data_IF_065477843578
#
_entry.id   IF_065477843578
#
_cell.length_a   1.000
_cell.length_b   1.000
_cell.length_c   1.000
_cell.angle_alpha   90.00
_cell.angle_beta   90.00
_cell.angle_gamma   90.00
#
_symmetry.space_group_name_H-M   'P 1'
#
loop_
_entity.id
_entity.type
_entity.pdbx_description
1 polymer ?
#
# COMPACT_ATOMS: atom_id res chain seq x y z
N UNK A 1 -9.09 -25.70 16.21
CA UNK A 1 -7.59 -25.75 16.78
C UNK A 1 -6.27 -24.65 16.50
N UNK A 2 -5.38 -24.66 17.64
CA UNK A 2 -4.61 -23.91 17.82
C UNK A 2 -3.16 -23.97 17.93
N UNK A 3 -2.61 -22.89 17.50
CA UNK A 3 -1.05 -22.84 17.64
C UNK A 3 -0.37 -23.00 18.89
N UNK A 4 0.87 -23.59 19.79
CA UNK A 4 1.26 -23.44 20.86
C UNK A 4 1.36 -21.96 21.76
N UNK A 5 1.53 -21.06 20.71
CA UNK A 5 1.78 -19.99 21.12
C UNK A 5 0.64 -18.94 20.56
N UNK A 6 -0.55 -19.48 20.54
CA UNK A 6 -1.52 -18.60 19.90
C UNK A 6 -2.05 -17.82 21.81
N UNK A 7 -1.43 -16.42 21.38
CA UNK A 7 -2.63 -15.60 22.59
C UNK A 7 -3.40 -14.56 21.40
N UNK A 8 -4.67 -14.64 21.78
CA UNK A 8 -5.73 -13.61 21.16
C UNK A 8 -5.55 -12.52 20.59
N UNK A 9 -5.39 -11.97 19.35
CA UNK A 9 -5.03 -10.55 18.64
C UNK A 9 -3.08 -10.28 18.94
N UNK A 10 -2.35 -11.39 19.63
CA UNK A 10 -0.73 -10.95 19.47
C UNK A 10 0.24 -11.63 18.90
N UNK A 11 -0.42 -13.07 19.11
CA UNK A 11 0.45 -14.05 18.37
C UNK A 11 -0.16 -15.32 18.54
N UNK A 12 0.45 -16.47 17.19
CA UNK A 12 0.25 -17.55 16.54
C UNK A 12 -1.08 -17.53 15.82
N UNK A 13 -1.87 -18.53 16.06
CA UNK A 13 -2.75 -18.82 14.63
C UNK A 13 -4.23 -19.71 15.24
N UNK A 14 -5.55 -19.37 15.84
CA UNK A 14 -6.60 -20.13 16.17
C UNK A 14 -7.78 -20.47 14.73
N UNK A 15 -8.42 -21.38 14.62
CA UNK A 15 -8.98 -21.84 13.69
C UNK A 15 -10.15 -22.50 14.95
N UNK A 16 -11.40 -22.04 14.62
CA UNK A 16 -12.27 -22.66 15.26
C UNK A 16 -13.63 -23.50 14.60
N UNK A 17 -14.43 -24.39 15.38
CA UNK A 17 -15.53 -25.10 14.53
C UNK A 17 -16.47 -24.36 14.12
N UNK A 18 -16.59 -22.99 14.20
CA UNK A 18 -17.68 -21.94 13.08
C UNK A 18 -17.28 -21.77 12.20
N UNK A 19 -15.55 -21.81 11.88
CA UNK A 19 -15.04 -21.77 9.96
C UNK A 19 -14.52 -20.50 10.49
N UNK A 20 -14.55 -20.01 11.89
CA UNK A 20 -13.56 -18.34 12.18
C UNK A 20 -11.97 -18.85 12.19
N UNK A 21 -11.11 -18.15 11.86
CA UNK A 21 -9.70 -18.35 11.87
C UNK A 21 -9.18 -16.59 12.40
N UNK A 22 -8.18 -16.85 12.50
CA UNK A 22 -7.02 -15.89 12.95
C UNK A 22 -6.00 -16.11 12.78
N UNK A 23 -4.78 -15.67 12.49
CA UNK A 23 -3.72 -15.39 11.78
C UNK A 23 -2.99 -14.00 12.06
N UNK A 24 -2.03 -14.14 13.39
CA UNK A 24 -1.60 -13.34 13.58
C UNK A 24 0.01 -13.09 13.31
N UNK A 25 0.40 -12.30 12.96
CA UNK A 25 1.90 -12.16 12.18
C UNK A 25 2.50 -11.29 13.12
N UNK A 26 3.65 -12.08 13.82
CA UNK A 26 4.67 -11.29 15.03
C UNK A 26 5.45 -10.49 13.29
N UNK A 27 5.71 -9.48 14.24
CA UNK A 27 7.05 -8.90 13.84
C UNK A 27 8.40 -9.33 14.21
N UNK A 28 9.23 -9.71 13.06
CA UNK A 28 10.37 -10.72 12.54
C UNK A 28 11.37 -11.07 14.05
N UNK A 29 11.12 -9.92 14.86
CA UNK A 29 12.33 -10.04 16.29
C UNK A 29 11.63 -10.65 17.36
N UNK A 30 12.05 -11.82 17.50
CA UNK A 30 12.02 -12.93 18.73
C UNK A 30 10.36 -13.39 19.02
N UNK A 31 10.41 -14.73 18.52
CA UNK A 31 9.21 -15.60 19.05
C UNK A 31 9.34 -15.95 20.65
N UNK A 32 9.90 -14.91 21.21
CA UNK A 32 9.61 -14.81 23.16
C UNK A 32 9.41 -13.30 23.57
N UNK A 33 8.37 -13.56 24.81
CA UNK A 33 8.57 -12.24 25.21
C UNK A 33 10.30 -12.34 26.07
N UNK A 34 11.32 -12.23 26.17
CA UNK A 34 12.69 -12.15 26.64
C UNK A 34 11.58 -10.89 27.87
N UNK A 35 12.41 -11.05 28.98
CA UNK A 35 12.47 -10.08 29.84
C UNK A 35 13.34 -8.85 29.64
N UNK A 36 13.67 -8.25 30.71
CA UNK A 36 14.18 -6.85 30.82
C UNK A 36 15.22 -6.80 29.29
N UNK A 37 15.58 -6.32 28.88
CA UNK A 37 16.94 -6.09 27.74
C UNK A 37 17.69 -5.27 28.01
N UNK A 38 18.91 -5.33 27.91
CA UNK A 38 19.96 -4.16 28.29
C UNK A 38 19.74 -3.32 26.70
N UNK A 39 19.35 -2.03 27.65
CA UNK A 39 19.22 -0.38 26.56
C UNK A 39 20.18 0.35 26.53
N UNK A 40 21.18 1.10 25.56
CA UNK A 40 21.70 2.04 25.45
C UNK A 40 21.49 3.33 25.70
N UNK A 41 21.79 3.98 26.77
CA UNK A 41 20.85 5.12 27.01
C UNK A 41 21.81 6.04 26.72
N UNK A 42 21.22 7.24 26.04
CA UNK A 42 22.19 8.49 25.98
C UNK A 42 22.22 9.46 26.85
N UNK A 43 23.15 9.57 27.80
CA UNK A 43 23.14 10.53 28.97
C UNK A 43 23.23 11.82 28.67
N UNK A 44 23.64 12.16 27.11
CA UNK A 44 23.96 13.77 26.54
C UNK A 44 24.71 13.31 25.54
N UNK A 45 24.47 14.50 24.17
CA UNK A 45 25.14 14.85 23.53
C UNK A 45 25.30 16.44 23.02
N UNK A 46 26.22 16.63 22.53
CA UNK A 46 27.08 17.88 22.25
C UNK A 46 28.22 17.88 20.83
N UNK A 47 28.11 18.65 20.13
CA UNK A 47 28.42 19.40 18.70
C UNK A 47 30.10 19.54 19.83
N UNK A 48 31.06 18.59 18.92
CA UNK A 48 32.69 18.70 19.49
C UNK A 48 33.30 20.36 19.64
N UNK A 49 32.27 20.93 18.53
CA UNK A 49 33.02 22.42 18.75
C UNK A 49 32.51 23.32 19.85
N UNK A 50 31.27 22.55 20.07
CA UNK A 50 30.64 23.10 21.76
C UNK A 50 31.49 22.88 23.31
N UNK A 51 32.47 21.98 22.80
CA UNK A 51 33.72 21.29 24.39
C UNK A 51 34.92 21.98 24.37
N UNK A 52 34.83 22.71 25.62
CA UNK A 52 35.97 23.20 25.95
C UNK A 52 37.44 22.59 25.28
N UNK A 53 37.83 23.22 24.19
CA UNK A 53 39.27 22.80 23.86
C UNK A 53 40.20 22.67 25.02
N UNK A 54 40.19 23.47 26.17
CA UNK A 54 41.26 22.95 26.98
C UNK A 54 41.04 21.74 28.02
N UNK A 55 42.20 21.04 28.30
CA UNK A 55 42.43 19.43 28.69
C UNK A 55 41.47 19.95 30.19
N UNK A 56 41.75 20.55 30.50
CA UNK A 56 41.61 20.85 32.12
C UNK A 56 39.94 21.41 32.29
N UNK A 57 39.51 22.00 31.36
CA UNK A 57 37.88 22.22 31.51
C UNK A 57 37.55 21.47 30.96
N UNK A 58 37.63 20.63 29.81
CA UNK A 58 37.17 19.23 29.41
C UNK A 58 37.20 18.41 30.21
N UNK A 59 38.04 17.82 30.66
CA UNK A 59 37.98 16.88 32.16
C UNK A 59 37.28 17.00 33.46
N UNK A 60 37.33 18.22 33.74
CA UNK A 60 36.12 18.36 34.40
C UNK A 60 34.36 18.62 34.37
N UNK A 61 34.40 19.00 32.83
CA UNK A 61 33.11 18.39 32.50
C UNK A 61 32.74 17.44 32.20
N UNK A 62 33.33 16.10 31.40
CA UNK A 62 33.97 15.03 31.49
C UNK A 62 33.18 13.86 32.87
N UNK A 63 33.85 14.68 33.86
CA UNK A 63 34.04 14.15 34.83
C UNK A 63 32.36 14.58 35.72
N UNK A 64 31.99 15.98 35.36
CA UNK A 64 30.50 16.74 35.90
C UNK A 64 29.31 16.22 35.31
N UNK A 65 29.70 15.85 34.11
CA UNK A 65 28.53 14.70 33.26
C UNK A 65 28.16 13.70 33.42
N UNK A 66 29.71 12.75 33.65
CA UNK A 66 29.35 11.35 34.61
C UNK A 66 29.05 11.03 35.81
N UNK A 67 29.36 12.22 36.64
CA UNK A 67 28.59 12.22 37.83
C UNK A 67 27.02 12.23 38.02
N UNK A 68 26.29 13.00 36.89
CA UNK A 68 24.82 12.87 36.46
C UNK A 68 24.52 11.50 36.45
N UNK A 69 25.27 10.15 35.75
CA UNK A 69 24.82 9.20 35.61
C UNK A 69 24.97 8.25 36.98
N UNK A 70 23.80 7.49 37.55
CA UNK A 70 23.66 6.92 38.47
C UNK A 70 25.22 5.75 38.84
N UNK A 71 25.61 5.50 40.02
CA UNK A 71 26.98 5.27 40.18
C UNK A 71 27.27 3.39 39.89
N UNK A 72 25.86 2.94 39.62
CA UNK A 72 26.10 1.45 39.29
C UNK A 72 25.91 1.24 37.49
N UNK A 73 25.72 1.97 36.70
CA UNK A 73 25.86 2.24 35.34
C UNK A 73 27.03 2.99 35.04
N UNK A 74 27.67 3.53 35.55
CA UNK A 74 28.94 4.50 35.44
C UNK A 74 30.23 3.48 34.77
N UNK A 75 30.72 2.66 35.54
CA UNK A 75 31.73 1.57 34.72
C UNK A 75 31.08 0.64 33.14
N UNK A 76 29.80 1.49 32.47
CA UNK A 76 29.11 0.84 31.55
C UNK A 76 29.48 2.41 30.39
N UNK A 77 29.53 3.30 31.10
CA UNK A 77 29.41 5.14 30.37
C UNK A 77 30.78 4.73 29.74
N UNK A 78 30.49 5.10 28.45
CA UNK A 78 31.30 6.04 27.15
C UNK A 78 31.35 7.04 26.72
N UNK A 79 31.97 7.46 26.30
CA UNK A 79 31.92 8.68 24.78
C UNK A 79 32.70 8.41 23.96
N UNK A 80 31.71 9.06 23.02
CA UNK A 80 32.12 8.43 21.35
C UNK A 80 31.72 9.74 20.92
N UNK A 81 32.86 9.54 19.83
CA UNK A 81 32.56 11.21 18.57
C UNK A 81 32.75 10.91 17.68
N UNK A 82 31.38 10.91 16.94
CA UNK A 82 31.02 10.65 15.39
C UNK A 82 30.87 11.52 14.52
N UNK A 83 31.17 11.84 13.48
CA UNK A 83 30.68 12.66 12.21
C UNK A 83 29.38 12.54 11.84
N UNK A 84 28.45 13.50 12.09
CA UNK A 84 26.92 13.25 11.17
C UNK A 84 26.93 14.44 10.17
N UNK A 85 27.69 14.90 9.86
CA UNK A 85 28.41 15.53 8.41
C UNK A 85 27.11 14.89 7.42
N UNK A 86 26.76 15.41 6.71
CA UNK A 86 25.69 14.97 5.24
C UNK A 86 26.37 15.57 4.42
N UNK A 87 27.09 17.27 4.33
CA UNK A 87 27.59 17.70 3.44
C UNK A 87 29.12 17.65 3.57
N UNK A 88 29.46 18.27 2.29
CA UNK A 88 31.25 17.64 2.23
C UNK A 88 32.24 18.28 3.23
N UNK A 89 31.63 19.51 3.91
CA UNK A 89 32.71 20.15 4.53
C UNK A 89 33.03 19.18 6.77
N UNK A 90 32.22 18.48 6.64
CA UNK A 90 32.95 17.49 7.70
C UNK A 90 31.98 18.61 8.71
N UNK A 91 31.60 19.39 8.90
CA UNK A 91 31.16 20.53 9.91
C UNK A 91 31.14 19.97 11.60
N UNK A 92 29.77 18.95 11.36
CA UNK A 92 28.52 18.07 12.68
C UNK A 92 29.64 17.15 13.39
N UNK A 93 30.70 17.51 13.85
CA UNK A 93 30.81 16.28 14.44
C UNK A 93 30.23 16.40 15.78
N UNK A 94 29.92 15.32 16.72
CA UNK A 94 29.35 15.04 17.85
C UNK A 94 29.95 14.20 18.94
N UNK A 95 30.39 14.63 19.77
CA UNK A 95 30.48 13.77 21.29
C UNK A 95 29.08 13.28 21.69
N UNK A 96 28.98 11.95 21.82
CA UNK A 96 27.69 11.34 22.71
C UNK A 96 28.54 10.89 23.93
N UNK A 97 27.34 11.19 24.96
CA UNK A 97 27.62 10.21 26.85
C UNK A 97 27.07 9.42 26.43
N UNK A 98 26.90 8.20 26.56
CA UNK A 98 26.04 6.89 27.06
C UNK A 98 26.56 5.92 27.74
N UNK A 99 25.39 5.05 28.44
CA UNK A 99 25.71 3.97 29.35
C UNK A 99 24.67 3.08 28.86
N UNK A 100 24.95 1.88 29.65
CA UNK A 100 24.02 0.74 29.26
C UNK A 100 23.18 0.20 30.94
N UNK A 101 22.06 0.30 31.06
CA UNK A 101 21.25 -0.29 31.97
C UNK A 101 20.07 -1.45 31.67
N UNK A 102 19.56 -2.07 32.42
CA UNK A 102 18.79 -3.09 32.19
C UNK A 102 17.39 -1.82 31.53
N UNK A 103 16.36 -2.09 31.02
CA UNK A 103 15.45 -1.88 30.44
C UNK A 103 14.56 -1.58 31.46
N UNK A 104 13.81 -0.47 31.43
CA UNK A 104 12.33 -0.38 33.09
C UNK A 104 11.48 -0.89 32.59
N UNK A 105 10.58 -1.56 33.46
CA UNK A 105 9.47 -2.41 33.65
C UNK A 105 8.56 -1.33 32.46
N UNK A 106 8.59 -0.11 32.97
CA UNK A 106 7.66 0.20 32.11
C UNK A 106 8.02 1.33 30.41
N UNK A 107 9.03 0.77 30.51
CA UNK A 107 9.62 0.64 28.75
C UNK A 107 9.60 -0.64 28.10
N UNK A 108 9.98 -2.09 28.96
CA UNK A 108 9.52 -3.27 28.81
C UNK A 108 7.95 -3.31 28.35
N UNK A 109 7.05 -2.68 28.83
CA UNK A 109 5.69 -2.81 28.65
C UNK A 109 5.27 -2.29 27.68
N UNK A 110 5.68 -0.48 27.35
CA UNK A 110 5.48 -0.24 26.27
C UNK A 110 6.14 -0.64 24.90
N UNK A 111 7.59 -1.60 24.73
CA UNK A 111 7.53 -1.77 23.42
C UNK A 111 6.35 -3.27 23.35
N UNK A 112 6.39 -3.81 24.86
CA UNK A 112 5.56 -5.27 24.64
C UNK A 112 4.27 -3.96 23.79
N UNK A 113 3.59 -3.69 24.43
CA UNK A 113 2.02 -2.97 23.42
C UNK A 113 2.46 -2.57 22.40
N UNK A 114 3.70 -2.16 22.37
CA UNK A 114 3.82 -1.32 20.75
C UNK A 114 4.18 -2.92 19.73
N UNK A 115 4.82 -3.84 20.21
CA UNK A 115 4.34 -4.81 19.55
C UNK A 115 3.44 -5.70 19.21
N UNK A 116 2.14 -5.63 20.08
CA UNK A 116 0.79 -6.22 20.32
C UNK A 116 -0.08 -5.50 19.01
N UNK A 117 0.53 -4.06 19.26
CA UNK A 117 -0.06 -3.06 17.47
C UNK A 117 1.05 -3.29 16.51
N UNK A 118 2.08 -4.27 16.35
CA UNK A 118 2.55 -3.80 15.63
C UNK A 118 2.68 -5.35 14.21
N UNK A 119 2.65 -5.30 13.39
CA UNK A 119 2.38 -6.60 12.42
C UNK A 119 0.97 -6.88 11.73
N UNK A 120 1.15 -7.72 10.41
CA UNK A 120 0.10 -8.01 10.04
C UNK A 120 -0.88 -9.24 10.28
N UNK A 121 -2.00 -8.80 10.61
CA UNK A 121 -2.88 -9.83 10.91
C UNK A 121 -4.28 -10.06 10.35
N UNK A 122 -4.72 -11.18 10.17
CA UNK A 122 -5.75 -11.62 9.12
C UNK A 122 -6.19 -12.83 9.91
N UNK A 123 -7.80 -12.11 9.98
CA UNK A 123 -9.24 -12.92 10.82
C UNK A 123 -10.31 -12.82 9.96
N UNK A 124 -10.85 -14.09 9.56
CA UNK A 124 -12.62 -13.95 9.13
C UNK A 124 -13.40 -14.36 10.42
N UNK A 125 -14.47 -13.41 10.40
CA UNK A 125 -15.15 -13.42 11.53
C UNK A 125 -16.51 -12.96 10.50
N UNK A 126 -18.04 -13.80 10.87
CA UNK A 126 -19.05 -13.75 10.14
C UNK A 126 -18.81 -13.31 8.68
N UNK A 127 -17.98 -14.49 8.33
CA UNK A 127 -17.96 -14.28 6.82
C UNK A 127 -17.34 -12.87 5.80
N UNK A 128 -16.73 -12.23 6.85
CA UNK A 128 -15.96 -10.31 6.84
C UNK A 128 -14.40 -11.54 7.08
N UNK A 129 -13.44 -11.10 6.04
CA UNK A 129 -12.23 -11.30 6.12
C UNK A 129 -11.68 -9.69 6.30
N UNK A 130 -10.95 -9.28 7.56
CA UNK A 130 -9.97 -8.02 7.81
C UNK A 130 -8.82 -8.32 7.76
N UNK A 131 -7.59 -7.40 7.23
CA UNK A 131 -6.41 -7.33 6.85
C UNK A 131 -6.30 -6.43 8.13
N UNK A 132 -5.27 -5.96 8.69
CA UNK A 132 -4.97 -5.54 9.80
C UNK A 132 -3.39 -5.10 9.48
N UNK A 133 -3.03 -3.75 9.86
CA UNK A 133 -1.31 -3.84 9.93
C UNK A 133 -1.51 -2.69 11.04
N UNK A 134 -0.23 -2.86 12.15
CA UNK A 134 -0.50 -1.74 12.91
C UNK A 134 -1.80 -1.53 13.55
N UNK A 135 -2.52 -2.09 13.89
CA UNK A 135 -3.90 -2.34 14.52
C UNK A 135 -4.44 -1.24 13.24
N UNK A 136 -4.13 -0.74 12.47
CA UNK A 136 -4.89 -0.12 10.88
C UNK A 136 -5.66 -1.21 9.95
N UNK A 137 -6.89 -0.85 9.66
CA UNK A 137 -7.84 -1.75 8.77
C UNK A 137 -7.15 -1.43 7.55
N UNK A 138 -5.99 -2.36 6.48
CA UNK A 138 -5.97 -2.58 5.07
C UNK A 138 -6.58 -2.81 4.17
N UNK A 139 -7.50 -4.02 4.50
CA UNK A 139 -8.72 -4.46 3.55
C UNK A 139 -9.64 -5.05 4.71
N UNK A 140 -10.55 -5.56 3.77
CA UNK A 140 -11.79 -6.00 4.64
C UNK A 140 -12.75 -6.76 2.82
N UNK A 141 -12.68 -7.92 3.19
CA UNK A 141 -13.21 -8.60 2.39
C UNK A 141 -14.11 -9.09 2.96
N UNK A 142 -15.38 -9.34 2.36
CA UNK A 142 -17.12 -10.29 2.53
C UNK A 142 -18.30 -8.46 3.48
N UNK A 143 -18.91 -8.89 4.10
CA UNK A 143 -19.89 -7.96 4.14
C UNK A 143 -21.21 -7.95 2.96
N UNK A 144 -21.52 -8.64 1.95
CA UNK A 144 -22.67 -8.43 0.63
C UNK A 144 -24.17 -7.38 1.36
N UNK A 145 -24.22 -7.85 3.15
CA UNK A 145 -25.43 -7.49 3.37
C UNK A 145 -25.71 -5.81 4.00
N UNK A 146 -24.22 -5.23 3.96
CA UNK A 146 -24.68 -3.41 4.20
C UNK A 146 -25.11 -3.01 3.34
N UNK A 147 -26.70 -2.36 3.20
CA UNK A 147 -26.56 -1.22 2.05
C UNK A 147 -26.16 0.17 2.42
N UNK A 148 -25.09 0.64 2.46
CA UNK A 148 -24.68 1.78 2.36
C UNK A 148 -24.14 1.75 0.75
N UNK A 149 -24.58 2.72 0.43
CA UNK A 149 -24.01 2.58 -0.81
C UNK A 149 -22.66 3.22 -0.86
N UNK A 150 -21.74 2.78 -0.95
CA UNK A 150 -19.86 3.45 -0.66
C UNK A 150 -19.98 4.96 -1.78
N UNK A 151 -19.76 5.97 -1.56
CA UNK A 151 -19.35 6.82 -2.43
C UNK A 151 -18.52 6.32 -3.48
N UNK A 152 -18.55 6.79 -4.92
CA UNK A 152 -18.22 6.18 -5.96
C UNK A 152 -16.76 6.18 -6.18
N UNK A 153 -15.93 6.74 -5.14
CA UNK A 153 -14.73 7.22 -5.47
C UNK A 153 -14.07 7.06 -3.84
N UNK A 154 -13.11 6.99 -3.20
CA UNK A 154 -12.24 7.20 -1.65
C UNK A 154 -11.08 7.74 -1.91
N UNK A 155 -10.58 8.38 -1.56
CA UNK A 155 -9.23 8.64 -1.76
C UNK A 155 -8.20 8.41 -0.23
N UNK A 156 -7.69 7.29 0.15
CA UNK A 156 -7.13 7.10 1.47
C UNK A 156 -5.40 6.89 1.18
N UNK A 157 -5.23 7.65 1.83
CA UNK A 157 -3.78 8.19 1.67
C UNK A 157 -2.96 7.72 0.38
N UNK A 158 -3.26 8.69 -0.10
CA UNK A 158 -3.16 8.73 -1.93
C UNK A 158 -3.54 7.90 -2.73
N UNK A 159 -3.84 6.59 -2.31
CA UNK A 159 -4.49 5.65 -3.12
C UNK A 159 -6.22 5.87 -3.53
N UNK A 160 -6.45 5.29 -4.80
CA UNK A 160 -7.88 6.15 -5.11
C UNK A 160 -8.59 4.66 -4.99
N UNK A 161 -10.12 4.30 -3.88
CA UNK A 161 -10.67 2.95 -4.45
C UNK A 161 -11.75 3.47 -4.66
N UNK A 162 -12.03 2.22 -5.81
CA UNK A 162 -13.39 2.13 -6.90
C UNK A 162 -14.06 1.30 -6.11
N UNK A 163 -16.04 1.34 -6.00
CA UNK A 163 -16.94 0.94 -5.44
C UNK A 163 -16.60 -0.59 -7.15
N UNK A 164 -16.84 -1.54 -6.66
CA UNK A 164 -17.14 -2.65 -7.55
C UNK A 164 -18.74 -2.24 -8.36
N UNK A 165 -19.65 -1.54 -8.01
CA UNK A 165 -20.81 -1.13 -8.26
C UNK A 165 -20.47 0.10 -9.10
N UNK A 166 -19.38 1.16 -9.38
CA UNK A 166 -19.05 1.65 -10.51
C UNK A 166 -18.26 1.05 -11.21
N UNK A 167 -17.57 0.31 -11.02
CA UNK A 167 -17.07 -0.72 -11.96
C UNK A 167 -17.50 -1.49 -12.72
N UNK A 168 -18.96 -1.81 -12.28
CA UNK A 168 -19.82 -2.26 -13.22
C UNK A 168 -20.66 -1.85 -14.02
N UNK A 169 -21.24 -0.46 -13.46
CA UNK A 169 -21.76 0.28 -14.21
C UNK A 169 -20.85 0.96 -15.51
N UNK A 170 -19.70 1.28 -15.24
CA UNK A 170 -18.91 1.76 -16.06
C UNK A 170 -18.00 0.87 -16.90
N UNK A 171 -18.34 -0.49 -16.80
CA UNK A 171 -18.17 -1.95 -17.21
C UNK A 171 -19.21 -1.83 -18.53
N UNK A 172 -19.08 -1.61 -20.03
CA UNK A 172 -19.23 -2.36 -20.94
C UNK A 172 -19.77 -4.00 -20.46
N UNK A 173 -21.03 -4.34 -20.22
CA UNK A 173 -21.13 -5.74 -19.69
C UNK A 173 -21.62 -5.95 -21.11
N UNK A 174 -21.86 -5.70 -22.55
CA UNK A 174 -22.77 -5.80 -23.28
C UNK A 174 -21.26 -5.73 -24.25
N UNK A 175 -20.92 -7.23 -24.84
CA UNK A 175 -20.13 -7.87 -26.19
C UNK A 175 -20.32 -6.06 -27.20
N UNK A 176 -19.44 -5.31 -27.47
CA UNK A 176 -19.71 -4.30 -28.18
C UNK A 176 -20.79 -4.31 -29.24
N UNK A 177 -21.63 -3.98 -29.45
CA UNK A 177 -22.32 -4.74 -30.41
C UNK A 177 -21.90 -4.30 -31.82
N UNK A 178 -21.60 -4.91 -32.36
CA UNK A 178 -20.73 -4.63 -33.71
C UNK A 178 -20.79 -3.74 -34.53
N UNK A 179 -20.27 -2.18 -33.36
CA UNK A 179 -20.86 -0.88 -33.83
C UNK A 179 -19.92 -0.29 -35.40
N UNK A 180 -19.93 -0.30 -35.81
CA UNK A 180 -19.25 0.12 -37.17
C UNK A 180 -19.66 1.43 -37.55
N UNK A 181 -18.87 2.73 -37.29
CA UNK A 181 -19.80 4.28 -37.79
C UNK A 181 -18.41 4.46 -38.72
N UNK A 182 -19.50 4.70 -39.95
CA UNK A 182 -18.95 5.06 -41.57
C UNK A 182 -18.88 7.13 -41.27
N UNK A 183 -17.72 7.75 -41.33
CA UNK A 183 -17.82 8.76 -41.47
C UNK A 183 -17.95 9.27 -42.93
N UNK A 184 -19.16 9.87 -43.31
CA UNK A 184 -19.45 10.01 -44.91
C UNK A 184 -19.18 11.58 -44.57
N UNK A 185 -19.44 11.68 -46.18
CA UNK A 185 -19.08 13.45 -46.96
C UNK A 185 -20.42 14.05 -47.05
N UNK A 186 -20.38 15.19 -47.17
CA UNK A 186 -22.02 15.74 -47.68
C UNK A 186 -21.15 16.36 -49.21
N UNK A 187 -21.48 15.70 -50.39
CA UNK A 187 -21.27 16.34 -52.13
C UNK A 187 -21.95 17.70 -51.96
N UNK A 188 -21.82 18.20 -53.10
CA UNK A 188 -22.35 19.43 -53.44
C UNK A 188 -24.04 19.62 -53.68
N UNK A 189 -24.47 18.04 -54.13
CA UNK A 189 -26.20 17.69 -53.97
C UNK A 189 -26.54 17.37 -52.38
N UNK A 190 -25.90 17.84 -51.26
CA UNK A 190 -26.29 17.42 -49.91
C UNK A 190 -26.30 15.75 -49.61
N UNK A 191 -25.80 15.10 -50.87
CA UNK A 191 -25.86 13.84 -50.58
C UNK A 191 -24.75 13.13 -49.44
N UNK A 192 -24.89 12.20 -48.36
CA UNK A 192 -23.51 11.84 -48.42
C UNK A 192 -22.89 10.25 -48.42
N UNK A 193 -21.71 11.04 -48.64
CA UNK A 193 -20.85 9.55 -49.80
C UNK A 193 -19.70 9.24 -48.69
N UNK A 194 -19.33 8.10 -49.24
CA UNK A 194 -17.91 7.51 -48.69
C UNK A 194 -17.72 6.76 -49.87
N UNK A 195 -16.18 6.98 -49.69
CA UNK A 195 -15.03 6.50 -50.90
C UNK A 195 -14.39 5.07 -51.11
N UNK A 196 -14.92 4.15 -49.97
CA UNK A 196 -15.07 2.94 -49.63
C UNK A 196 -15.55 2.30 -47.72
N UNK A 197 -15.38 1.19 -48.02
CA UNK A 197 -16.09 0.38 -46.89
C UNK A 197 -15.18 -1.05 -47.05
N UNK A 198 -14.18 -1.97 -46.35
CA UNK A 198 -13.87 -2.59 -46.01
C UNK A 198 -14.11 -3.63 -45.04
N UNK A 199 -14.89 -4.66 -45.36
CA UNK A 199 -14.96 -5.57 -44.44
C UNK A 199 -14.41 -6.55 -43.53
N UNK A 200 -13.29 -6.95 -43.87
CA UNK A 200 -11.97 -7.51 -43.32
C UNK A 200 -12.48 -9.33 -43.82
N UNK A 201 -13.63 -9.86 -44.08
CA UNK A 201 -14.31 -10.90 -44.19
C UNK A 201 -13.32 -11.85 -45.01
N UNK A 202 -12.89 -12.86 -44.57
CA UNK A 202 -12.59 -14.47 -45.44
C UNK A 202 -13.41 -15.06 -46.10
N UNK A 203 -14.74 -14.27 -46.01
CA UNK A 203 -16.25 -15.47 -46.55
C UNK A 203 -17.13 -14.20 -47.30
N UNK A 204 -18.44 -14.72 -47.30
CA UNK A 204 -19.67 -14.04 -48.06
C UNK A 204 -19.94 -13.06 -46.97
N UNK A 205 -20.45 -11.92 -47.86
CA UNK A 205 -21.19 -11.12 -47.26
C UNK A 205 -22.32 -10.71 -47.81
N UNK A 206 -23.65 -11.73 -46.93
CA UNK A 206 -25.33 -11.66 -47.01
C UNK A 206 -25.59 -10.13 -46.95
N UNK A 207 -26.69 -9.72 -47.97
CA UNK A 207 -27.42 -8.83 -47.86
C UNK A 207 -29.10 -9.40 -48.55
N UNK A 208 -29.91 -8.76 -47.75
CA UNK A 208 -31.52 -9.30 -48.07
C UNK A 208 -31.23 -7.84 -49.53
N UNK A 209 -31.89 -8.74 -50.33
CA UNK A 209 -31.46 -8.52 -51.68
C UNK A 209 -32.74 -7.00 -52.33
N UNK A 210 -33.73 -7.03 -51.53
CA UNK A 210 -34.93 -6.24 -51.51
C UNK A 210 -34.67 -4.83 -50.95
N UNK A 211 -33.40 -5.03 -50.02
CA UNK A 211 -32.64 -3.63 -49.43
C UNK A 211 -31.72 -3.20 -49.55
N UNK A 212 -30.92 -3.81 -50.48
CA UNK A 212 -29.63 -3.46 -50.96
C UNK A 212 -29.27 -3.09 -52.67
N UNK A 213 -29.22 -1.65 -52.74
CA UNK A 213 -29.41 -1.01 -54.04
C UNK A 213 -28.20 -0.74 -54.54
N UNK A 214 -27.34 -0.89 -55.51
CA UNK A 214 -26.22 -0.42 -56.16
C UNK A 214 -26.54 -0.07 -57.51
N UNK A 215 -26.66 1.45 -57.14
CA UNK A 215 -26.77 2.81 -57.91
C UNK A 215 -25.58 3.11 -59.12
N UNK A 216 -24.75 2.25 -59.70
CA UNK A 216 -23.74 2.53 -60.26
C UNK A 216 -24.10 3.45 -61.74
N UNK A 217 -23.89 4.99 -61.32
CA UNK A 217 -23.58 5.46 -63.13
C UNK A 217 -22.89 5.37 -63.33
N UNK A 218 -21.64 4.15 -63.52
CA UNK A 218 -20.33 4.21 -64.34
C UNK A 218 -20.59 3.06 -65.29
N UNK A 219 -21.35 3.82 -66.78
CA UNK A 219 -21.38 3.01 -67.54
C UNK A 219 -21.84 1.42 -67.79
N UNK A 220 -22.81 1.45 -68.13
CA UNK A 220 -23.43 0.82 -68.64
C UNK A 220 -24.52 -0.70 -67.73
N UNK A 221 -25.87 -0.41 -67.49
CA UNK A 221 -26.47 -1.20 -66.49
C UNK A 221 -26.35 -2.41 -66.20
N UNK A 222 -26.68 -2.74 -65.01
CA UNK A 222 -26.37 -4.63 -65.12
C UNK A 222 -27.89 -5.20 -66.13
N UNK A 223 -27.42 -5.47 -67.69
CA UNK A 223 -28.17 -6.48 -68.04
C UNK A 223 -28.84 -7.44 -67.11
N UNK A 224 -30.24 -7.59 -66.31
CA UNK A 224 -30.41 -8.91 -65.75
C UNK A 224 -30.81 -8.78 -64.15
N UNK A 225 -31.68 -7.85 -63.49
CA UNK A 225 -32.41 -8.49 -62.52
C UNK A 225 -34.45 -9.04 -63.36
N UNK A 226 -34.40 -9.97 -63.87
CA UNK A 226 -36.02 -10.30 -64.70
C UNK A 226 -36.88 -10.15 -63.19
N UNK A 227 -38.33 -9.37 -63.79
CA UNK A 227 -39.51 -9.45 -62.97
C UNK A 227 -39.77 -10.68 -62.42
N UNK A 228 -40.06 -10.45 -60.94
CA UNK A 228 -41.34 -11.31 -60.72
C UNK A 228 -41.59 -10.26 -59.58
#
# INVERSE_FOLDING_TARGET
MQSKDYVPGVSGWKYSDDGSFELNGAAVDDIKPSGPKLVTITAGQWPDCELAANAMERYAFIGTELAKIPVEFRESAEFTTEDFSFDRDGSDYRTTLTYVRQEAPEEALARAEKAKSSGTRVSMVNGVMTITTDGVVRCRIGNLEKPEKPEPFVVVDGVVHVSEASIKDSTIKAKLATQWSLKMQVNEQGQYVAAGVGLGIGSQFLVSADRFSINCMCGGGPVGFGKK
#
